data_IF_823336316305
#
_entry.id   IF_823336316305
#
_cell.length_a   1.000
_cell.length_b   1.000
_cell.length_c   1.000
_cell.angle_alpha   90.00
_cell.angle_beta   90.00
_cell.angle_gamma   90.00
#
_symmetry.space_group_name_H-M   'P 1'
#
loop_
_entity.id
_entity.type
_entity.pdbx_description
1 polymer ?
#
# COMPACT_ATOMS: atom_id res chain seq x y z
N UNK A 1 15.50 6.43 6.03
CA UNK A 1 14.54 5.74 7.13
C UNK A 1 13.80 4.77 6.38
N UNK A 2 13.39 3.66 6.62
CA UNK A 2 12.60 2.59 5.69
C UNK A 2 11.36 2.77 6.60
N UNK A 3 10.40 3.05 5.62
CA UNK A 3 8.40 3.02 5.70
C UNK A 3 8.22 1.07 5.83
N UNK A 4 7.63 0.57 6.64
CA UNK A 4 7.51 -0.46 6.92
C UNK A 4 6.22 -0.84 5.61
N UNK A 5 5.90 -2.39 5.25
CA UNK A 5 5.29 -2.88 4.20
C UNK A 5 3.39 -2.44 5.37
N UNK A 6 2.92 -2.48 4.27
CA UNK A 6 1.76 -2.41 4.50
C UNK A 6 1.29 -0.69 5.10
N UNK A 7 2.01 -0.02 5.13
CA UNK A 7 1.98 1.50 5.16
C UNK A 7 0.83 2.16 4.40
N UNK A 8 0.06 2.79 4.64
CA UNK A 8 -0.73 3.88 4.09
C UNK A 8 -0.63 5.17 4.82
N UNK A 9 -0.15 5.61 3.43
CA UNK A 9 0.09 7.10 3.18
C UNK A 9 -0.43 7.81 1.88
N UNK A 10 0.19 9.21 2.48
CA UNK A 10 -0.56 10.24 1.53
C UNK A 10 0.65 11.03 0.57
N UNK A 11 0.51 11.52 -0.46
CA UNK A 11 1.70 12.57 -0.82
C UNK A 11 0.30 13.28 -2.11
N UNK A 12 0.07 14.50 -1.35
CA UNK A 12 -0.75 15.50 -2.78
C UNK A 12 -1.28 14.73 -2.94
N UNK A 13 -2.23 14.83 -4.16
CA UNK A 13 -3.79 13.97 -4.40
C UNK A 13 -3.72 12.45 -3.79
N UNK A 14 -2.52 12.04 -4.02
CA UNK A 14 -2.61 10.58 -3.77
C UNK A 14 -2.54 9.73 -2.65
N UNK A 15 -3.12 8.73 -2.51
CA UNK A 15 -3.17 7.42 -1.40
C UNK A 15 -2.57 6.65 -1.77
N UNK A 16 -1.46 5.93 -1.29
CA UNK A 16 -1.35 5.05 -1.39
C UNK A 16 -0.94 3.55 -0.39
N UNK A 17 -0.26 2.66 -0.47
CA UNK A 17 -0.12 1.55 0.31
C UNK A 17 1.27 1.20 -0.08
N UNK A 18 2.08 1.08 1.06
CA UNK A 18 3.56 0.82 0.29
C UNK A 18 3.27 -1.24 0.59
N UNK A 19 3.45 -1.96 -0.83
CA UNK A 19 3.62 -3.30 -0.68
C UNK A 19 4.72 -3.95 0.15
N UNK A 20 5.74 -3.27 0.24
CA UNK A 20 6.79 -4.28 1.15
C UNK A 20 7.61 -2.99 1.58
N UNK A 21 8.78 -2.98 2.55
CA UNK A 21 9.21 -2.35 3.10
C UNK A 21 10.41 -1.21 2.48
N UNK A 22 10.20 -0.43 1.88
CA UNK A 22 10.90 0.68 1.57
C UNK A 22 11.41 2.57 1.84
N UNK A 23 12.86 2.84 1.58
CA UNK A 23 12.48 4.26 1.81
C UNK A 23 11.26 5.00 0.94
N UNK A 24 10.52 5.98 1.52
CA UNK A 24 9.58 6.42 1.50
C UNK A 24 9.53 7.61 2.37
N UNK A 25 9.46 9.06 1.29
CA UNK A 25 8.60 10.61 2.25
C UNK A 25 7.32 11.30 2.14
N UNK A 26 6.23 10.38 2.20
CA UNK A 26 5.29 10.27 1.93
C UNK A 26 4.66 10.51 3.43
N UNK A 27 3.49 11.03 3.69
CA UNK A 27 2.70 11.37 4.83
C UNK A 27 2.08 9.40 5.32
N UNK A 28 2.45 9.01 6.41
CA UNK A 28 1.94 8.23 7.07
C UNK A 28 0.78 8.39 7.66
N UNK A 29 -0.29 7.18 7.63
CA UNK A 29 -1.73 8.28 8.15
C UNK A 29 -2.44 6.29 8.80
N UNK A 30 -1.71 5.31 8.44
CA UNK A 30 -1.78 3.92 8.41
C UNK A 30 -1.53 2.73 8.60
N UNK A 31 -1.89 1.80 8.92
CA UNK A 31 -1.34 0.38 8.61
C UNK A 31 -2.38 -0.84 8.06
N UNK A 32 -2.33 -1.30 6.65
CA UNK A 32 -2.86 -3.10 6.69
C UNK A 32 -2.01 -4.22 6.42
N UNK A 33 -2.63 -5.13 7.05
CA UNK A 33 -2.03 -6.19 6.95
C UNK A 33 -2.16 -7.44 6.09
N UNK A 34 -2.66 -6.55 4.85
CA UNK A 34 -3.61 -7.04 3.64
C UNK A 34 -2.12 -7.11 3.08
N UNK A 35 -1.87 -8.29 2.00
CA UNK A 35 -0.58 -8.42 1.39
C UNK A 35 -1.24 -8.19 -0.19
N UNK A 36 0.01 -7.41 -0.07
CA UNK A 36 -0.72 -6.26 -1.58
C UNK A 36 0.81 -7.15 -2.87
N UNK A 37 1.10 -7.64 -3.11
CA UNK A 37 2.09 -7.77 -3.77
C UNK A 37 2.76 -9.49 -3.34
N UNK A 38 2.42 -10.32 -4.15
CA UNK A 38 3.14 -11.51 -4.12
C UNK A 38 4.19 -12.06 -5.61
N UNK A 39 4.95 -11.88 -5.77
CA UNK A 39 5.73 -12.42 -7.21
C UNK A 39 5.03 -13.98 -7.53
N UNK A 40 4.66 -14.95 -6.75
CA UNK A 40 4.03 -16.15 -6.67
C UNK A 40 2.63 -16.54 -6.91
N UNK A 41 1.65 -15.06 -6.72
CA UNK A 41 0.56 -14.95 -7.51
C UNK A 41 -0.04 -14.46 -9.06
N UNK A 42 -0.81 -15.24 -9.50
CA UNK A 42 -1.31 -15.03 -10.63
C UNK A 42 -3.12 -14.22 -10.25
N UNK A 43 -3.08 -12.92 -10.93
CA UNK A 43 -1.85 -11.63 -10.57
C UNK A 43 -1.06 -11.20 -9.63
N UNK A 44 0.18 -11.08 -9.99
CA UNK A 44 1.08 -10.46 -8.32
C UNK A 44 0.74 -9.48 -7.79
N UNK A 45 0.27 -8.60 -8.61
CA UNK A 45 -0.11 -7.49 -7.55
C UNK A 45 -1.82 -7.51 -7.32
N UNK A 46 -2.31 -7.25 -6.58
CA UNK A 46 -3.70 -7.55 -5.50
C UNK A 46 -4.51 -6.49 -6.19
N UNK A 47 -3.59 -4.52 -6.57
CA UNK A 47 -5.07 -4.03 -6.98
C UNK A 47 -3.85 -3.59 -8.17
N UNK A 48 -4.67 -3.61 -9.25
CA UNK A 48 -4.68 -3.52 -10.74
C UNK A 48 -5.21 -1.93 -10.86
N UNK A 49 -4.36 -0.94 -12.00
CA UNK A 49 -5.22 -0.44 -12.37
C UNK A 49 -7.17 0.08 -12.77
N UNK A 50 -7.61 0.56 -12.56
CA UNK A 50 -9.12 0.45 -12.71
C UNK A 50 -9.80 -0.19 -11.24
N UNK A 51 -8.99 -0.82 -10.51
CA UNK A 51 -9.73 -1.50 -9.34
C UNK A 51 -9.91 -0.41 -8.37
N UNK A 52 -11.20 -0.18 -7.69
CA UNK A 52 -11.67 0.76 -6.57
C UNK A 52 -11.29 0.16 -5.33
N UNK A 53 -11.04 1.16 -4.35
CA UNK A 53 -10.65 0.73 -3.23
C UNK A 53 -11.43 1.34 -2.04
N UNK A 54 -11.31 0.76 -1.43
CA UNK A 54 -12.17 1.22 0.32
C UNK A 54 -11.58 1.14 1.28
N UNK A 55 -10.50 2.12 1.41
CA UNK A 55 -10.16 1.89 3.32
C UNK A 55 -11.47 2.46 4.49
N UNK A 56 -11.08 1.27 5.41
CA UNK A 56 -11.85 1.20 6.68
C UNK A 56 -10.94 1.19 7.66
N UNK A 57 -11.62 1.80 8.80
CA UNK A 57 -11.04 1.47 10.30
C UNK A 57 -11.12 0.21 10.58
N UNK A 58 -9.90 -0.09 11.56
CA UNK A 58 -10.05 -1.07 12.10
C UNK A 58 -11.32 -1.50 13.22
#
# INVERSE_FOLDING_TARGET
PRVPAGSVALAGPYAGIYPSASPGGWLLVGRTAMPLFDVRADPPARLTPGTPVRLVPA
#
